data_IF_683493068975
#
_entry.id   IF_683493068975
#
_cell.length_a   1.000
_cell.length_b   1.000
_cell.length_c   1.000
_cell.angle_alpha   90.00
_cell.angle_beta   90.00
_cell.angle_gamma   90.00
#
_symmetry.space_group_name_H-M   'P 1'
#
loop_
_entity.id
_entity.type
_entity.pdbx_description
1 polymer ?
#
# COMPACT_ATOMS: atom_id res chain seq x y z
N UNK A 1 -7.96 -24.74 -31.50
CA UNK A 1 -7.40 -25.06 -30.09
C UNK A 1 -7.09 -24.21 -29.47
N UNK A 2 -6.02 -23.58 -29.60
CA UNK A 2 -4.97 -22.94 -28.43
C UNK A 2 -6.16 -21.38 -27.84
N UNK A 3 -6.59 -20.63 -28.73
CA UNK A 3 -7.78 -19.91 -27.90
C UNK A 3 -8.78 -20.42 -27.22
N UNK A 4 -9.00 -21.47 -27.37
CA UNK A 4 -10.15 -22.04 -25.92
C UNK A 4 -9.18 -22.12 -25.17
N UNK A 5 -7.75 -22.45 -25.25
CA UNK A 5 -7.06 -23.07 -24.09
C UNK A 5 -6.55 -21.87 -22.81
N UNK A 6 -6.43 -20.72 -24.29
CA UNK A 6 -6.31 -19.41 -23.49
C UNK A 6 -6.75 -18.64 -22.61
N UNK A 7 -8.41 -18.95 -23.03
CA UNK A 7 -9.57 -18.74 -22.39
C UNK A 7 -9.49 -18.60 -21.07
N UNK A 8 -9.59 -20.54 -21.04
CA UNK A 8 -9.70 -21.54 -20.16
C UNK A 8 -8.59 -20.79 -18.82
N UNK A 9 -7.47 -20.86 -19.38
CA UNK A 9 -6.46 -20.37 -18.70
C UNK A 9 -6.71 -19.14 -17.73
N UNK A 10 -6.95 -18.17 -18.65
CA UNK A 10 -7.44 -16.63 -17.79
C UNK A 10 -8.72 -17.04 -16.68
N UNK A 11 -9.81 -18.07 -17.07
CA UNK A 11 -10.79 -17.92 -16.49
C UNK A 11 -10.44 -18.88 -14.73
N UNK A 12 -9.48 -19.83 -15.04
CA UNK A 12 -9.01 -20.47 -13.82
C UNK A 12 -8.27 -19.35 -13.27
N UNK A 13 -7.31 -18.61 -13.94
CA UNK A 13 -6.41 -17.45 -12.73
C UNK A 13 -7.23 -16.33 -12.29
N UNK A 14 -8.00 -15.84 -12.94
CA UNK A 14 -9.15 -14.85 -12.49
C UNK A 14 -10.34 -15.49 -11.22
N UNK A 15 -10.18 -17.01 -11.77
CA UNK A 15 -10.95 -17.62 -10.00
C UNK A 15 -10.35 -17.84 -8.79
N UNK A 16 -8.95 -18.36 -9.42
CA UNK A 16 -8.21 -18.36 -8.15
C UNK A 16 -7.54 -16.96 -7.23
N UNK A 17 -7.69 -16.33 -7.97
CA UNK A 17 -7.22 -14.53 -7.12
C UNK A 17 -9.02 -14.35 -6.69
N UNK A 18 -9.86 -14.53 -6.20
CA UNK A 18 -10.95 -14.73 -6.03
C UNK A 18 -11.06 -15.37 -4.84
N UNK A 19 -10.50 -16.70 -4.94
CA UNK A 19 -10.73 -17.60 -4.13
C UNK A 19 -9.93 -17.57 -3.39
N UNK A 20 -8.31 -16.84 -3.50
CA UNK A 20 -7.45 -16.48 -2.65
C UNK A 20 -7.76 -14.85 -1.92
N UNK A 21 -8.60 -14.42 -2.09
CA UNK A 21 -8.84 -13.17 -1.54
C UNK A 21 -8.21 -11.82 -1.94
N UNK A 22 -7.80 -12.05 -3.13
CA UNK A 22 -7.01 -10.44 -3.41
C UNK A 22 -7.91 -10.04 -4.48
N UNK A 23 -9.41 -10.65 -5.34
CA UNK A 23 -10.80 -9.56 -5.48
C UNK A 23 -11.63 -10.01 -4.76
N UNK A 24 -12.29 -8.77 -4.89
CA UNK A 24 -13.69 -9.15 -4.20
C UNK A 24 -14.91 -8.63 -5.29
N UNK A 25 -15.69 -7.90 -5.14
CA UNK A 25 -17.21 -8.18 -5.67
C UNK A 25 -16.94 -6.69 -6.86
N UNK A 26 -15.81 -5.78 -5.91
CA UNK A 26 -15.84 -4.34 -6.48
C UNK A 26 -14.99 -4.57 -7.84
N UNK A 27 -14.00 -5.65 -8.08
CA UNK A 27 -13.39 -5.95 -9.29
C UNK A 27 -14.78 -6.58 -10.72
N UNK A 28 -15.02 -7.20 -9.67
CA UNK A 28 -16.36 -7.75 -10.96
C UNK A 28 -17.04 -6.45 -11.61
N UNK A 29 -17.39 -5.32 -10.25
CA UNK A 29 -18.26 -4.57 -11.25
C UNK A 29 -17.31 -3.25 -12.18
N UNK A 30 -16.00 -3.47 -11.51
CA UNK A 30 -15.02 -2.91 -12.57
C UNK A 30 -14.88 -3.40 -14.27
N UNK A 31 -15.26 -5.01 -14.47
CA UNK A 31 -15.42 -5.31 -15.52
C UNK A 31 -16.49 -5.40 -16.05
N UNK A 32 -17.32 -4.89 -15.41
CA UNK A 32 -18.72 -4.90 -16.35
C UNK A 32 -18.71 -3.14 -16.94
N UNK A 33 -17.89 -2.50 -16.17
CA UNK A 33 -17.87 -1.42 -17.26
C UNK A 33 -16.70 -1.38 -18.44
N UNK A 34 -15.97 -2.20 -18.83
CA UNK A 34 -15.09 -2.37 -19.86
C UNK A 34 -15.95 -2.96 -21.13
N UNK A 35 -15.81 -2.24 -21.99
CA UNK A 35 -16.63 -3.05 -23.35
C UNK A 35 -15.71 -2.60 -24.69
N UNK A 36 -16.37 -3.32 -25.45
CA UNK A 36 -15.18 -2.91 -26.99
C UNK A 36 -14.53 -1.58 -27.50
N UNK A 37 -15.46 -0.59 -27.09
CA UNK A 37 -15.11 0.80 -27.22
C UNK A 37 -13.85 1.14 -26.35
N UNK A 38 -13.68 0.49 -25.25
CA UNK A 38 -12.59 0.65 -23.89
C UNK A 38 -12.14 -0.65 -23.36
N UNK A 39 -10.98 -1.11 -24.55
CA UNK A 39 -10.80 -2.84 -24.15
C UNK A 39 -10.02 -2.87 -23.10
N UNK A 40 -9.19 -1.56 -22.25
CA UNK A 40 -8.44 -1.84 -21.62
C UNK A 40 -8.67 -1.12 -19.95
N UNK A 41 -9.85 -0.39 -19.84
CA UNK A 41 -10.61 0.21 -18.78
C UNK A 41 -10.20 -0.39 -17.54
N UNK A 42 -10.02 -1.59 -17.71
CA UNK A 42 -9.95 -2.08 -16.25
C UNK A 42 -8.28 -2.00 -15.91
N UNK A 43 -7.25 -2.45 -16.65
CA UNK A 43 -6.00 -2.17 -16.29
C UNK A 43 -5.98 -0.60 -16.32
N UNK A 44 -6.50 0.08 -16.89
CA UNK A 44 -5.71 1.96 -16.64
C UNK A 44 -6.55 2.01 -15.46
N UNK A 45 -7.72 1.74 -14.97
CA UNK A 45 -8.44 1.96 -13.35
C UNK A 45 -7.27 1.64 -12.23
N UNK A 46 -6.88 0.51 -12.30
CA UNK A 46 -6.13 -0.44 -11.74
C UNK A 46 -4.72 0.10 -11.34
N UNK A 47 -3.79 0.61 -12.59
CA UNK A 47 -3.17 1.25 -12.56
C UNK A 47 -2.77 2.59 -12.27
N UNK A 48 -3.99 3.53 -12.41
CA UNK A 48 -4.04 4.34 -11.72
C UNK A 48 -4.55 4.68 -10.25
N UNK A 49 -4.83 3.80 -9.72
CA UNK A 49 -4.54 3.03 -8.07
C UNK A 49 -3.59 2.94 -7.70
N UNK A 50 -2.58 2.37 -8.43
CA UNK A 50 -1.48 2.21 -7.61
C UNK A 50 -0.74 3.10 -7.65
N UNK A 51 -0.91 4.28 -8.91
CA UNK A 51 0.00 5.83 -9.07
C UNK A 51 -0.51 6.30 -8.15
N UNK A 52 -1.94 6.33 -7.51
CA UNK A 52 -2.14 7.32 -6.71
C UNK A 52 -1.97 7.26 -5.17
N UNK A 53 -2.35 5.93 -5.55
CA UNK A 53 -1.45 5.04 -3.80
C UNK A 53 -0.18 5.30 -3.57
N UNK A 54 1.09 5.63 -4.36
CA UNK A 54 2.08 5.65 -4.05
C UNK A 54 1.71 7.26 -4.15
N UNK A 55 1.32 8.34 -3.97
CA UNK A 55 1.59 9.37 -3.80
C UNK A 55 0.90 9.77 -2.23
N UNK A 56 -0.40 8.28 -1.71
CA UNK A 56 -0.87 8.78 -0.66
C UNK A 56 0.30 8.17 0.71
N UNK A 57 1.16 6.92 -0.01
CA UNK A 57 2.58 6.75 0.82
C UNK A 57 3.53 8.07 1.06
N UNK A 58 3.57 8.73 0.17
CA UNK A 58 4.83 9.36 0.43
C UNK A 58 4.32 10.78 1.03
N UNK A 59 2.61 10.79 0.83
CA UNK A 59 2.47 12.16 2.10
C UNK A 59 2.31 11.64 3.51
N UNK A 60 2.30 10.26 3.84
CA UNK A 60 2.22 9.20 4.85
C UNK A 60 3.94 9.33 5.57
N UNK A 61 4.66 9.56 4.63
CA UNK A 61 5.77 9.80 5.03
C UNK A 61 6.42 10.70 5.43
N UNK A 62 6.45 12.21 5.03
CA UNK A 62 6.08 13.40 4.88
C UNK A 62 5.42 13.95 6.29
N UNK A 63 4.45 13.22 6.89
CA UNK A 63 4.05 13.96 8.02
C UNK A 63 4.36 12.84 9.16
N UNK A 64 5.09 11.78 8.99
CA UNK A 64 5.66 11.46 10.19
C UNK A 64 7.40 11.54 9.97
N UNK A 65 7.44 12.76 10.86
CA UNK A 65 9.07 12.98 11.28
C UNK A 65 9.76 12.16 12.15
N UNK A 66 10.74 11.56 11.51
CA UNK A 66 11.83 10.91 12.01
C UNK A 66 11.44 9.49 11.93
N UNK A 67 9.98 8.94 11.60
CA UNK A 67 9.65 7.78 11.49
C UNK A 67 10.14 6.83 10.17
N UNK A 68 12.10 6.59 10.67
CA UNK A 68 12.95 5.60 9.87
C UNK A 68 12.30 4.61 9.08
N UNK A 69 11.04 3.78 10.04
CA UNK A 69 11.00 2.54 9.54
C UNK A 69 10.06 2.92 8.70
N UNK A 70 9.21 3.72 9.11
CA UNK A 70 7.91 3.80 7.85
C UNK A 70 8.35 4.33 6.57
N UNK A 71 9.49 5.17 6.63
CA UNK A 71 10.07 5.69 5.28
C UNK A 71 11.28 4.80 4.63
N UNK A 72 10.97 3.90 5.48
CA UNK A 72 11.78 2.48 4.55
C UNK A 72 10.63 1.95 4.04
N UNK A 73 9.68 1.22 4.21
CA UNK A 73 8.65 0.54 3.81
C UNK A 73 7.56 1.44 2.84
N UNK A 74 7.55 3.03 2.86
CA UNK A 74 7.06 4.29 1.76
C UNK A 74 8.28 3.82 1.25
N UNK A 75 9.32 3.60 0.90
CA UNK A 75 10.32 3.73 -0.11
C UNK A 75 10.61 2.54 -0.96
N UNK A 76 9.84 1.30 -0.73
CA UNK A 76 10.02 0.08 -0.93
C UNK A 76 8.72 -0.01 -1.53
N UNK A 77 7.35 0.47 -1.01
CA UNK A 77 6.42 0.25 -1.89
C UNK A 77 6.07 1.02 -2.81
N UNK A 78 7.08 2.27 -3.18
CA UNK A 78 7.05 3.24 -4.62
C UNK A 78 7.86 2.60 -5.62
N UNK A 79 8.92 2.01 -5.50
CA UNK A 79 9.42 0.98 -6.06
C UNK A 79 8.50 -0.15 -6.57
N UNK A 80 7.80 -1.07 -5.72
CA UNK A 80 7.13 -1.97 -6.57
C UNK A 80 6.08 -1.13 -7.46
N UNK A 81 5.37 -0.19 -6.68
CA UNK A 81 4.65 0.52 -7.62
C UNK A 81 5.05 0.91 -9.24
N UNK A 82 6.25 1.19 -9.41
CA UNK A 82 7.09 1.85 -10.51
C UNK A 82 7.65 0.55 -11.42
N UNK A 83 7.80 -0.49 -10.75
CA UNK A 83 7.72 -2.16 -11.19
C UNK A 83 6.55 -2.46 -11.85
N UNK A 84 5.62 -2.35 -11.55
CA UNK A 84 4.36 -2.92 -11.72
C UNK A 84 3.82 -4.20 -11.05
N UNK A 85 4.81 -4.55 -9.74
CA UNK A 85 4.65 -5.88 -9.06
C UNK A 85 3.82 -5.42 -8.28
N UNK A 86 2.65 -6.45 -8.39
CA UNK A 86 1.48 -6.03 -7.56
C UNK A 86 1.63 -6.70 -6.18
N UNK A 87 2.49 -8.05 -5.70
CA UNK A 87 2.88 -8.56 -4.73
C UNK A 87 3.91 -8.09 -3.94
N UNK A 88 4.46 -7.04 -4.74
CA UNK A 88 5.29 -6.44 -3.55
C UNK A 88 4.73 -5.34 -2.92
N UNK A 89 4.06 -4.50 -4.14
CA UNK A 89 3.18 -3.67 -3.43
C UNK A 89 2.06 -3.72 -2.40
N UNK A 90 1.60 -5.41 -2.08
CA UNK A 90 1.05 -5.65 -1.17
C UNK A 90 1.57 -5.95 -0.11
N UNK A 91 2.57 -6.64 -0.29
CA UNK A 91 3.47 -6.63 1.03
C UNK A 91 4.06 -5.69 1.77
N UNK A 92 4.58 -4.86 0.97
CA UNK A 92 5.02 -3.61 1.72
C UNK A 92 4.05 -2.65 2.37
N UNK A 93 2.86 -2.98 1.23
CA UNK A 93 1.71 -1.99 2.00
C UNK A 93 1.52 -2.37 3.46
N UNK A 94 1.49 -3.79 3.58
CA UNK A 94 0.90 -4.48 5.08
C UNK A 94 2.45 -4.20 6.05
N UNK A 95 3.35 -4.22 5.58
CA UNK A 95 4.27 -3.93 6.10
C UNK A 95 4.62 -2.18 6.77
N UNK A 96 4.22 -1.44 5.72
CA UNK A 96 3.86 -0.04 5.96
C UNK A 96 2.66 0.13 6.85
N UNK A 97 1.53 -0.59 6.96
CA UNK A 97 0.79 -0.37 7.96
C UNK A 97 0.78 -0.98 9.57
N UNK A 98 2.20 -2.02 9.78
CA UNK A 98 2.55 -2.20 10.89
C UNK A 98 3.64 -1.60 11.44
N UNK A 99 4.52 -0.85 10.73
CA UNK A 99 5.46 -0.46 11.23
C UNK A 99 4.66 1.09 11.86
N UNK A 100 3.62 1.49 11.01
CA UNK A 100 2.50 2.77 11.47
C UNK A 100 1.94 2.82 12.75
N UNK A 101 0.93 1.58 12.80
CA UNK A 101 0.53 1.06 14.11
C UNK A 101 1.65 0.93 15.05
N UNK A 102 2.59 0.58 15.11
CA UNK A 102 3.51 0.50 16.13
C UNK A 102 4.09 1.61 16.68
N UNK A 103 4.67 2.01 15.56
CA UNK A 103 5.20 3.61 15.85
C UNK A 103 4.33 4.36 16.55
N UNK A 104 2.87 4.71 16.42
CA UNK A 104 2.14 4.89 17.10
C UNK A 104 1.89 4.78 18.69
N UNK A 105 1.58 3.54 18.63
CA UNK A 105 1.89 2.91 20.26
C UNK A 105 3.01 2.98 21.11
N UNK A 106 4.41 3.06 20.61
CA UNK A 106 5.67 3.46 20.81
C UNK A 106 5.74 5.06 21.30
N UNK A 107 5.05 5.93 20.24
CA UNK A 107 5.04 7.13 20.39
C UNK A 107 3.89 7.87 21.89
N UNK A 108 3.17 7.07 21.78
CA UNK A 108 1.84 7.31 23.01
C UNK A 108 2.49 6.62 24.15
N UNK A 109 3.33 5.58 24.41
CA UNK A 109 3.93 5.45 25.61
C UNK A 109 4.93 5.82 25.65
N UNK A 110 6.31 6.40 25.19
CA UNK A 110 7.23 7.45 25.37
C UNK A 110 6.26 8.42 25.79
N UNK A 111 5.37 9.49 24.90
CA UNK A 111 4.67 10.44 25.41
C UNK A 111 4.23 9.96 27.09
N UNK A 112 3.82 9.50 27.43
CA UNK A 112 2.91 8.69 28.64
C UNK A 112 4.16 8.86 29.66
N UNK A 113 5.52 8.28 29.32
CA UNK A 113 6.44 7.89 30.43
C UNK A 113 7.15 9.35 30.97
N UNK A 114 7.99 10.20 29.74
CA UNK A 114 7.90 11.45 29.74
C UNK A 114 6.99 12.70 30.24
N UNK A 115 5.64 12.15 30.03
CA UNK A 115 5.02 13.07 31.30
C UNK A 115 4.79 12.81 32.82
N UNK A 116 5.10 11.53 33.30
CA UNK A 116 5.69 11.20 34.38
C UNK A 116 6.98 11.16 34.74
N UNK A 117 8.16 11.60 34.08
CA UNK A 117 9.59 11.74 34.72
C UNK A 117 9.29 13.16 34.85
N UNK A 118 8.76 14.01 34.77
CA UNK A 118 8.82 15.41 35.00
C UNK A 118 9.80 16.05 34.01
N UNK A 119 9.98 17.68 33.89
CA UNK A 119 10.77 18.46 32.93
C UNK A 119 12.01 17.62 33.08
N UNK A 120 12.50 17.52 31.90
CA UNK A 120 14.36 17.14 32.33
C UNK A 120 14.92 18.35 31.74
N UNK A 121 15.79 18.66 32.62
CA UNK A 121 16.54 20.19 33.00
C UNK A 121 17.67 20.44 31.44
N UNK A 122 17.20 19.40 30.97
CA UNK A 122 18.54 19.35 29.69
C UNK A 122 17.90 20.10 28.83
N UNK A 123 17.75 21.44 28.19
CA UNK A 123 17.53 21.81 27.34
C UNK A 123 18.61 23.32 27.25
N UNK A 124 19.91 22.25 27.14
CA UNK A 124 21.07 24.08 26.54
C UNK A 124 20.35 24.04 25.28
N UNK A 125 19.94 25.06 25.61
CA UNK A 125 20.10 26.08 24.27
C UNK A 125 21.49 26.60 23.79
N UNK A 126 22.06 25.96 22.27
CA UNK A 126 23.33 26.44 21.75
C UNK A 126 23.46 27.69 21.32
N UNK A 127 24.46 28.57 21.96
CA UNK A 127 25.07 30.33 21.80
C UNK A 127 24.52 30.24 20.35
#
# INVERSE_FOLDING_TARGET
>A
MERNQSRRQLAVMRQSLFDQGYLDEQFIQLEELQDDANPNFVEEVVTLYYRDSARLVTSIEQALIGAKKVKAESTQFREYCRAGNGEGCLRTFQQLKKEYTTLKKKLEAYFQLARQAGPNEIACRPK
#
